data_IF_462508726924
#
_entry.id   IF_462508726924
#
_cell.length_a   1.000
_cell.length_b   1.000
_cell.length_c   1.000
_cell.angle_alpha   90.00
_cell.angle_beta   90.00
_cell.angle_gamma   90.00
#
_symmetry.space_group_name_H-M   'P 1'
#
loop_
_entity.id
_entity.type
_entity.pdbx_description
1 polymer ?
#
# COMPACT_ATOMS: atom_id res chain seq x y z
N UNK A 1 1.22 2.10 -22.91
CA UNK A 1 1.45 0.28 -23.44
C UNK A 1 3.24 0.08 -23.80
N UNK A 2 4.06 -0.41 -23.29
CA UNK A 2 5.53 -0.48 -23.99
C UNK A 2 5.99 -1.11 -25.03
N UNK A 3 5.05 -2.30 -24.73
CA UNK A 3 5.19 -3.11 -26.02
C UNK A 3 3.91 -3.58 -26.46
N UNK A 4 4.05 -4.33 -27.88
CA UNK A 4 2.57 -4.68 -28.78
C UNK A 4 2.18 -5.88 -28.58
N UNK A 5 1.26 -6.74 -28.66
CA UNK A 5 0.99 -8.25 -28.99
C UNK A 5 1.72 -8.77 -29.84
N UNK A 6 2.42 -7.47 -31.10
CA UNK A 6 3.18 -8.10 -32.36
C UNK A 6 4.42 -8.40 -31.76
N UNK A 7 5.01 -7.79 -30.90
CA UNK A 7 6.71 -7.76 -30.35
C UNK A 7 7.04 -9.18 -29.99
N UNK A 8 5.76 -10.09 -29.25
CA UNK A 8 5.90 -11.05 -28.23
C UNK A 8 7.20 -12.19 -28.68
N UNK A 9 7.20 -12.34 -30.21
CA UNK A 9 8.24 -13.30 -30.47
C UNK A 9 9.71 -12.58 -30.81
N UNK A 10 9.89 -11.28 -30.69
CA UNK A 10 11.55 -10.99 -30.45
C UNK A 10 11.91 -10.82 -28.58
N UNK A 11 10.96 -10.50 -28.08
CA UNK A 11 10.79 -10.30 -26.76
C UNK A 11 11.32 -11.36 -25.98
N UNK A 12 10.41 -12.62 -26.32
CA UNK A 12 10.64 -13.75 -26.11
C UNK A 12 11.84 -14.60 -25.87
N UNK A 13 12.49 -13.69 -27.18
CA UNK A 13 13.72 -14.18 -27.90
C UNK A 13 15.17 -13.39 -26.92
N UNK A 14 14.86 -12.30 -26.77
CA UNK A 14 15.51 -11.52 -25.78
C UNK A 14 15.72 -12.19 -24.14
N UNK A 15 14.35 -11.73 -23.67
CA UNK A 15 14.49 -12.65 -22.69
C UNK A 15 15.36 -14.08 -22.12
N UNK A 16 14.91 -14.55 -23.34
CA UNK A 16 15.46 -16.23 -23.09
C UNK A 16 17.14 -16.32 -23.53
N UNK A 17 17.88 -14.54 -24.11
CA UNK A 17 19.27 -14.31 -23.99
C UNK A 17 20.29 -14.59 -22.71
N UNK A 18 21.31 -14.69 -22.83
CA UNK A 18 22.66 -14.68 -21.72
C UNK A 18 22.87 -13.43 -21.04
N UNK A 19 22.16 -12.24 -21.68
CA UNK A 19 22.39 -10.91 -21.20
C UNK A 19 20.76 -10.56 -20.99
N UNK A 20 20.24 -10.43 -20.03
CA UNK A 20 18.90 -9.64 -19.93
C UNK A 20 18.77 -8.38 -19.24
N UNK A 21 18.47 -7.41 -19.26
CA UNK A 21 18.27 -6.49 -18.31
C UNK A 21 17.06 -6.19 -17.56
N UNK A 22 17.33 -6.04 -16.08
CA UNK A 22 16.01 -5.91 -15.37
C UNK A 22 16.22 -4.60 -14.34
N UNK A 23 14.94 -3.98 -14.43
CA UNK A 23 14.34 -2.90 -13.51
C UNK A 23 13.85 -3.72 -11.86
N UNK A 24 14.35 -3.00 -11.37
CA UNK A 24 14.10 -3.43 -9.80
C UNK A 24 12.91 -2.86 -9.26
N UNK A 25 11.36 -3.18 -9.30
CA UNK A 25 10.27 -2.41 -9.21
C UNK A 25 10.27 -2.86 -7.40
N UNK A 26 9.68 -1.66 -6.63
CA UNK A 26 9.61 -1.67 -5.07
C UNK A 26 8.38 -2.14 -5.33
N UNK A 27 8.31 -2.63 -4.58
CA UNK A 27 7.33 -3.85 -3.03
C UNK A 27 6.70 -3.20 -2.19
N UNK A 28 5.36 -3.47 -1.81
CA UNK A 28 4.80 -3.13 -0.60
C UNK A 28 5.20 -4.23 0.22
N UNK A 29 5.00 -4.37 1.64
CA UNK A 29 4.80 -5.45 2.29
C UNK A 29 4.41 -5.11 3.79
N UNK A 30 3.06 -5.72 4.01
CA UNK A 30 2.71 -5.44 5.32
C UNK A 30 2.76 -6.80 6.44
N UNK A 31 3.43 -6.63 7.32
CA UNK A 31 2.93 -7.50 8.66
C UNK A 31 2.54 -7.77 9.60
N UNK A 32 1.98 -8.55 10.36
CA UNK A 32 0.61 -8.23 11.38
C UNK A 32 2.13 -8.81 12.71
N UNK A 33 1.39 -8.18 13.73
CA UNK A 33 2.04 -8.62 14.74
C UNK A 33 2.16 -10.13 14.86
N UNK A 34 1.25 -10.88 14.70
CA UNK A 34 1.84 -12.66 14.59
C UNK A 34 2.12 -13.31 13.63
N UNK A 35 2.58 -12.37 12.90
CA UNK A 35 4.00 -13.10 11.71
C UNK A 35 3.54 -12.96 10.45
N UNK A 36 2.20 -12.77 9.76
CA UNK A 36 1.79 -12.72 8.64
C UNK A 36 1.86 -12.18 7.74
N UNK A 37 2.53 -12.15 6.73
CA UNK A 37 2.73 -11.16 5.68
C UNK A 37 2.10 -11.09 4.26
N UNK A 38 1.85 -10.05 3.94
CA UNK A 38 1.25 -9.50 2.25
C UNK A 38 2.14 -8.70 1.13
N UNK A 39 2.36 -9.06 0.79
CA UNK A 39 3.24 -8.84 -0.29
C UNK A 39 2.45 -8.28 -1.77
N UNK A 40 2.53 -6.64 -1.98
CA UNK A 40 1.52 -5.62 -2.90
C UNK A 40 2.68 -5.24 -4.14
N UNK A 41 2.49 -5.73 -5.37
CA UNK A 41 3.19 -4.58 -6.46
C UNK A 41 2.54 -3.35 -6.48
N UNK A 42 1.22 -3.16 -6.42
CA UNK A 42 0.91 -2.05 -6.23
C UNK A 42 0.27 -1.09 -4.91
N UNK A 43 -0.63 -2.05 -4.68
CA UNK A 43 -0.59 -1.53 -3.23
C UNK A 43 -1.62 -2.87 -1.76
N UNK A 44 -1.30 -2.06 -0.44
CA UNK A 44 -1.86 -2.61 0.50
C UNK A 44 -2.87 -2.00 0.54
N UNK A 45 -4.48 -2.50 1.31
CA UNK A 45 -5.85 -2.10 1.50
C UNK A 45 -5.69 -2.52 3.03
N UNK A 46 -6.24 -1.69 3.93
CA UNK A 46 -6.89 -2.08 5.20
C UNK A 46 -7.87 -1.62 5.68
N UNK A 47 -9.01 -1.88 6.23
CA UNK A 47 -10.33 -1.46 6.36
C UNK A 47 -11.21 -2.55 6.05
N UNK A 48 -12.47 -1.91 6.12
CA UNK A 48 -14.03 -2.89 6.77
C UNK A 48 -13.42 -3.47 4.93
N UNK A 49 -14.37 -5.06 5.26
CA UNK A 49 -14.35 -6.10 4.15
C UNK A 49 -16.11 -5.29 3.41
N UNK A 50 -16.47 -4.51 4.17
CA UNK A 50 -17.73 -4.06 3.29
C UNK A 50 -17.93 -2.82 3.69
N UNK A 51 -19.38 -2.23 3.63
CA UNK A 51 -20.03 -1.10 3.89
C UNK A 51 -19.56 0.07 4.82
N UNK A 52 -18.86 -0.45 6.26
CA UNK A 52 -18.58 0.17 7.68
C UNK A 52 -17.71 0.84 7.54
N UNK A 53 -17.63 2.06 8.79
CA UNK A 53 -16.70 2.67 9.23
C UNK A 53 -15.98 1.64 9.90
N UNK A 54 -14.63 1.71 10.11
CA UNK A 54 -13.06 1.14 10.32
C UNK A 54 -12.74 2.03 11.16
N UNK A 55 -12.30 1.51 12.29
CA UNK A 55 -12.08 2.40 13.54
C UNK A 55 -10.82 1.88 13.89
N UNK A 56 -9.68 2.47 13.94
CA UNK A 56 -8.58 1.97 14.40
C UNK A 56 -7.20 3.25 14.45
N UNK A 57 -6.25 2.90 15.58
CA UNK A 57 -5.15 3.72 15.54
C UNK A 57 -4.11 3.79 14.48
N UNK A 58 -3.74 4.45 13.84
CA UNK A 58 -2.97 5.09 12.69
C UNK A 58 -1.48 5.39 13.33
N UNK A 59 -0.25 5.22 13.15
CA UNK A 59 0.91 5.77 13.65
C UNK A 59 1.55 5.68 12.40
N UNK A 60 2.02 6.71 11.61
CA UNK A 60 3.17 6.80 10.49
C UNK A 60 4.46 6.89 11.49
N UNK A 61 5.01 6.24 11.11
CA UNK A 61 6.67 6.16 11.87
C UNK A 61 6.81 5.32 13.52
N UNK A 62 7.90 5.10 14.22
CA UNK A 62 7.72 4.93 15.16
C UNK A 62 8.01 6.04 16.05
N UNK A 63 8.31 6.71 15.63
CA UNK A 63 8.46 8.25 16.54
C UNK A 63 7.61 9.33 16.45
N UNK A 64 6.76 8.91 15.48
CA UNK A 64 5.35 10.33 15.35
C UNK A 64 4.56 9.78 16.39
N UNK A 65 3.73 10.49 16.51
CA UNK A 65 1.85 10.09 17.57
C UNK A 65 1.23 9.54 17.13
N UNK A 66 0.31 8.56 17.53
CA UNK A 66 -0.39 7.97 17.05
C UNK A 66 -2.03 8.94 16.76
N UNK A 67 -2.76 8.29 16.20
CA UNK A 67 -4.14 8.91 15.73
C UNK A 67 -5.19 8.33 15.93
N UNK A 68 -6.65 8.05 16.70
CA UNK A 68 -7.42 7.76 16.40
C UNK A 68 -8.28 8.25 15.11
N UNK A 69 -8.57 7.32 14.22
CA UNK A 69 -9.41 6.80 13.61
C UNK A 69 -10.53 6.55 12.81
N UNK A 70 -11.06 7.33 12.10
CA UNK A 70 -12.49 6.61 11.61
C UNK A 70 -12.91 6.46 10.08
N UNK A 71 -12.76 5.92 9.51
CA UNK A 71 -12.92 5.97 7.63
C UNK A 71 -13.02 4.87 7.36
N UNK A 72 -13.06 4.56 5.71
CA UNK A 72 -13.23 3.41 4.78
C UNK A 72 -11.96 3.19 4.44
N UNK A 73 -11.07 3.17 5.55
CA UNK A 73 -9.71 2.47 5.43
C UNK A 73 -8.50 3.57 5.31
N UNK A 74 -7.13 2.85 4.85
CA UNK A 74 -6.07 3.04 4.70
C UNK A 74 -5.51 2.14 3.19
N UNK A 75 -5.08 2.86 2.49
CA UNK A 75 -4.55 2.81 1.33
C UNK A 75 -2.99 3.07 0.90
N UNK A 76 -2.23 1.88 1.33
CA UNK A 76 -0.69 2.05 0.66
C UNK A 76 -0.56 1.72 -0.22
N UNK A 77 0.18 2.81 -1.09
CA UNK A 77 0.43 2.42 -3.25
C UNK A 77 1.81 2.64 -2.90
N UNK A 78 2.72 1.91 -4.02
CA UNK A 78 4.09 1.86 -4.60
C UNK A 78 3.94 2.75 -6.05
N UNK A 79 4.96 3.13 -6.09
CA UNK A 79 5.19 3.58 -7.55
C UNK A 79 4.68 3.06 -8.89
N UNK A 80 4.44 1.46 -9.11
CA UNK A 80 3.56 0.58 -9.88
C UNK A 80 2.49 0.65 -9.85
N UNK A 81 2.12 0.97 -8.40
CA UNK A 81 0.78 1.45 -8.23
C UNK A 81 0.53 2.82 -8.09
N UNK A 82 1.14 3.66 -9.18
CA UNK A 82 0.64 5.19 -9.09
C UNK A 82 -0.34 5.49 -10.48
N UNK A 83 -0.51 4.67 -11.02
CA UNK A 83 -2.02 4.33 -12.08
C UNK A 83 -2.95 3.89 -11.67
N UNK A 84 -3.41 3.51 -10.69
CA UNK A 84 -4.41 2.49 -9.94
C UNK A 84 -5.10 3.46 -9.08
N UNK A 85 -5.82 2.44 -7.94
CA UNK A 85 -6.49 3.04 -6.92
C UNK A 85 -5.46 4.33 -6.38
N UNK A 86 -3.99 4.09 -6.54
CA UNK A 86 -3.26 5.72 -5.12
C UNK A 86 -3.52 7.09 -6.38
N UNK A 87 -3.50 6.76 -7.75
CA UNK A 87 -3.67 7.73 -8.69
C UNK A 87 -5.22 8.08 -8.71
N UNK A 88 -6.08 7.52 -8.05
CA UNK A 88 -7.31 8.06 -7.80
C UNK A 88 -7.33 8.94 -6.90
N UNK A 89 -7.11 8.46 -5.42
CA UNK A 89 -6.59 9.21 -4.14
C UNK A 89 -5.73 10.47 -4.30
N UNK A 90 -4.71 10.68 -5.23
CA UNK A 90 -3.85 11.47 -4.84
C UNK A 90 -4.43 12.66 -6.00
N UNK A 91 -5.28 12.24 -6.95
CA UNK A 91 -5.87 13.30 -7.55
C UNK A 91 -7.20 14.09 -6.51
N UNK A 92 -7.81 13.04 -5.80
CA UNK A 92 -8.83 13.73 -4.91
C UNK A 92 -8.18 14.49 -3.32
N UNK A 93 -6.94 14.18 -3.59
CA UNK A 93 -6.41 15.21 -2.40
C UNK A 93 -5.54 16.30 -3.37
N UNK A 94 -5.66 16.79 -4.10
CA UNK A 94 -4.93 18.01 -5.14
C UNK A 94 -3.74 17.69 -5.30
N UNK A 95 -3.33 16.44 -5.86
CA UNK A 95 -1.97 16.06 -6.10
C UNK A 95 -0.51 16.65 -5.33
N UNK A 96 -0.72 16.90 -3.81
CA UNK A 96 -0.45 17.45 -3.19
C UNK A 96 1.45 17.03 -2.74
N UNK A 97 1.61 15.49 -2.84
CA UNK A 97 2.52 14.59 -2.44
C UNK A 97 3.22 14.25 -4.25
N UNK A 98 4.19 13.81 -3.73
CA UNK A 98 5.10 13.50 -5.15
C UNK A 98 4.59 11.66 -5.17
N UNK A 99 3.97 11.66 -6.47
CA UNK A 99 3.53 10.17 -6.95
C UNK A 99 5.03 9.69 -6.68
N UNK A 100 5.16 8.22 -6.23
CA UNK A 100 6.49 7.44 -6.89
C UNK A 100 6.81 7.15 -7.84
N UNK A 101 7.94 6.90 -8.19
CA UNK A 101 8.29 6.13 -9.36
C UNK A 101 8.73 4.67 -8.96
N UNK A 102 8.28 3.75 -9.94
CA UNK A 102 8.63 2.30 -9.78
C UNK A 102 9.39 1.54 -9.20
N UNK A 103 10.53 2.47 -9.50
CA UNK A 103 11.89 1.74 -8.61
C UNK A 103 12.33 2.51 -7.43
N UNK A 104 11.39 3.77 -7.12
CA UNK A 104 11.90 4.28 -5.87
C UNK A 104 11.58 3.37 -4.73
N UNK A 105 12.55 4.01 -3.43
CA UNK A 105 12.17 2.91 -2.57
C UNK A 105 11.51 3.95 -1.45
N UNK A 106 9.89 4.05 -2.20
CA UNK A 106 9.17 4.89 -1.10
C UNK A 106 8.00 4.42 -1.86
N UNK A 107 6.72 4.07 -0.65
CA UNK A 107 5.73 4.46 -0.39
C UNK A 107 4.71 5.51 -0.23
N UNK A 108 2.99 5.67 -1.07
CA UNK A 108 2.24 7.10 -0.82
C UNK A 108 1.22 6.01 -0.04
N UNK A 109 0.59 6.71 1.54
CA UNK A 109 -0.34 6.08 2.10
C UNK A 109 -1.30 7.94 1.98
N UNK A 110 -2.58 6.67 2.27
CA UNK A 110 -3.74 7.62 2.20
C UNK A 110 -4.81 6.92 3.17
N UNK A 111 -5.67 7.96 4.09
CA UNK A 111 -7.06 7.37 4.88
C UNK A 111 -7.97 7.87 3.51
N UNK A 112 -8.93 7.32 3.66
CA UNK A 112 -9.95 6.93 2.67
C UNK A 112 -10.97 7.36 3.81
N UNK A 113 -11.68 8.46 3.10
CA UNK A 113 -13.03 9.20 3.98
C UNK A 113 -12.74 9.39 5.16
N UNK A 114 -12.08 9.66 5.66
CA UNK A 114 -11.32 10.29 7.24
C UNK A 114 -12.80 10.99 7.45
N UNK A 115 -13.46 10.61 9.04
CA UNK A 115 -14.66 11.34 9.46
C UNK A 115 -13.88 12.26 10.49
N UNK A 116 -14.10 13.26 11.04
CA UNK A 116 -13.78 13.60 12.07
C UNK A 116 -14.77 13.57 12.95
N UNK A 117 -14.51 13.86 14.16
CA UNK A 117 -15.17 13.49 15.70
C UNK A 117 -15.20 14.01 16.62
N UNK A 118 -15.61 14.38 18.41
CA UNK A 118 -14.96 14.20 19.04
C UNK A 118 -13.85 13.18 19.63
N UNK A 119 -14.16 12.15 19.10
CA UNK A 119 -13.35 11.07 19.44
C UNK A 119 -12.01 10.42 18.52
N UNK A 120 -12.42 11.30 17.37
CA UNK A 120 -11.09 10.51 16.06
C UNK A 120 -10.74 11.96 14.88
N UNK A 121 -9.47 12.00 14.79
CA UNK A 121 -8.80 12.92 14.04
C UNK A 121 -8.81 13.01 12.70
N UNK A 122 -8.32 13.42 12.07
CA UNK A 122 -8.14 13.70 10.66
C UNK A 122 -6.85 14.86 9.84
N UNK A 123 -5.76 14.74 11.20
CA UNK A 123 -4.55 15.09 10.73
C UNK A 123 -3.57 14.27 10.27
N UNK A 124 -3.84 13.32 10.30
CA UNK A 124 -2.72 12.24 9.89
C UNK A 124 -3.30 11.37 8.77
N UNK A 125 -4.20 12.04 6.98
CA UNK A 125 -4.52 11.21 6.39
C UNK A 125 -3.67 10.72 4.96
N UNK A 126 -2.71 11.68 4.89
CA UNK A 126 -2.10 11.25 3.69
C UNK A 126 -0.18 11.11 4.16
N UNK A 127 0.65 10.67 3.40
CA UNK A 127 1.99 10.91 4.07
C UNK A 127 2.74 9.69 3.13
N UNK A 128 4.16 10.20 3.20
CA UNK A 128 5.59 9.13 2.41
C UNK A 128 5.60 8.12 3.60
N UNK A 129 6.04 7.06 2.93
CA UNK A 129 6.80 6.09 4.12
C UNK A 129 8.13 5.40 2.56
N UNK A 130 9.31 6.68 3.62
CA UNK A 130 10.67 5.89 2.97
C UNK A 130 11.39 5.14 4.10
N UNK A 131 12.46 4.93 3.30
CA UNK A 131 13.79 3.87 4.05
C UNK A 131 12.82 2.63 4.59
N UNK A 132 13.38 2.78 6.14
CA UNK A 132 12.75 1.86 6.99
C UNK A 132 11.13 2.09 7.80
N UNK A 133 10.99 3.30 7.48
CA UNK A 133 9.53 4.02 8.18
C UNK A 133 8.22 2.83 7.57
N UNK A 134 7.24 2.84 8.55
CA UNK A 134 6.61 2.18 8.57
C UNK A 134 5.08 2.91 9.47
N UNK A 135 3.52 2.58 8.38
CA UNK A 135 2.47 2.80 8.75
C UNK A 135 2.36 1.97 9.69
N UNK A 136 1.64 2.08 11.19
CA UNK A 136 0.98 0.90 11.82
C UNK A 136 -0.34 1.08 11.75
N UNK A 137 -1.42 0.34 11.56
CA UNK A 137 -2.62 0.32 11.49
C UNK A 137 -2.72 -0.90 13.04
N UNK A 138 -3.28 -0.32 13.97
CA UNK A 138 -4.01 -0.81 15.37
C UNK A 138 -5.63 -0.73 14.90
N UNK A 139 -6.09 -2.28 15.60
CA UNK A 139 -7.31 -2.35 14.65
C UNK A 139 -7.85 -1.84 16.16
N UNK A 140 -9.60 -0.95 16.33
CA UNK A 140 -10.40 -0.41 17.22
C UNK A 140 -11.68 -0.74 16.89
N UNK A 141 -12.06 -2.14 16.04
CA UNK A 141 -13.02 -2.42 15.71
C UNK A 141 -13.25 -3.85 15.77
N UNK A 142 -14.26 -4.39 15.85
CA UNK A 142 -14.43 -6.33 16.04
C UNK A 142 -13.61 -6.55 14.72
N UNK A 143 -13.45 -6.20 13.50
CA UNK A 143 -12.72 -6.85 12.55
C UNK A 143 -12.39 -6.31 11.28
N UNK A 144 -11.93 -6.38 10.72
CA UNK A 144 -11.13 -5.18 9.55
C UNK A 144 -10.26 -6.12 8.86
N UNK A 145 -10.31 -5.89 7.35
CA UNK A 145 -9.53 -6.91 6.82
C UNK A 145 -8.48 -6.11 5.92
N UNK A 146 -6.84 -6.83 5.65
CA UNK A 146 -5.98 -6.17 4.90
C UNK A 146 -5.49 -7.34 3.75
N UNK A 147 -5.36 -6.56 2.10
CA UNK A 147 -5.12 -7.88 1.14
C UNK A 147 -4.33 -6.76 -0.04
N UNK A 148 -3.66 -7.28 -0.45
CA UNK A 148 -2.57 -6.87 -1.83
C UNK A 148 -3.33 -7.23 -2.73
N UNK A 149 -2.91 -5.72 -3.27
CA UNK A 149 -3.70 -5.46 -5.16
C UNK A 149 -5.12 -6.00 -5.54
N UNK A 150 -5.80 -5.81 -4.95
CA UNK A 150 -7.32 -6.05 -4.85
C UNK A 150 -7.35 -7.37 -4.97
N UNK A 151 -6.47 -8.25 -4.24
CA UNK A 151 -6.96 -9.78 -4.06
C UNK A 151 -7.96 -10.38 -2.78
N UNK A 152 -9.04 -9.92 -2.81
CA UNK A 152 -9.94 -10.08 -1.06
C UNK A 152 -9.71 -11.55 -0.38
N UNK A 153 -9.20 -12.19 -1.74
CA UNK A 153 -10.18 -13.31 -1.45
C UNK A 153 -8.63 -14.05 -0.75
N UNK A 154 -7.18 -13.48 -0.53
CA UNK A 154 -6.08 -13.55 0.56
C UNK A 154 -6.51 -12.87 1.31
N UNK A 155 -7.25 -12.17 1.88
CA UNK A 155 -7.50 -11.02 2.90
C UNK A 155 -6.73 -11.98 4.15
N UNK A 156 -5.79 -11.06 5.37
CA UNK A 156 -5.46 -11.29 6.05
C UNK A 156 -6.95 -10.45 7.48
N UNK A 157 -7.08 -11.56 7.82
CA UNK A 157 -8.57 -10.70 8.95
C UNK A 157 -7.44 -10.41 10.01
N UNK A 158 -8.15 -9.07 10.43
CA UNK A 158 -7.44 -8.80 11.83
C UNK A 158 -8.69 -8.25 12.72
N UNK A 159 -8.66 -8.76 14.19
CA UNK A 159 -9.42 -8.31 14.97
C UNK A 159 -8.96 -6.99 16.29
N UNK A 160 -9.60 -7.29 16.94
CA UNK A 160 -9.36 -5.85 17.95
C UNK A 160 -8.35 -5.91 18.85
N UNK A 161 -7.33 -4.97 18.65
CA UNK A 161 -6.13 -4.89 19.51
C UNK A 161 -4.71 -5.57 18.41
N UNK A 162 -5.27 -6.12 17.36
CA UNK A 162 -4.31 -6.58 16.47
C UNK A 162 -3.72 -5.33 15.23
N UNK A 163 -2.64 -5.79 15.35
CA UNK A 163 -1.74 -4.66 14.18
C UNK A 163 -1.28 -4.71 12.77
N UNK A 164 -1.28 -4.42 11.97
CA UNK A 164 -0.55 -4.61 10.61
C UNK A 164 0.18 -3.31 10.48
N UNK A 165 1.72 -3.86 10.02
CA UNK A 165 2.94 -2.48 9.76
C UNK A 165 2.81 -2.76 8.22
N UNK A 166 2.54 -2.00 7.93
CA UNK A 166 3.02 -1.60 6.02
C UNK A 166 4.08 -0.54 6.24
N UNK A 167 5.15 -1.00 5.26
CA UNK A 167 6.13 -0.36 4.69
C UNK A 167 6.61 -1.07 3.07
N UNK A 168 8.11 -0.57 2.60
CA UNK A 168 8.73 -0.98 1.70
C UNK A 168 9.57 -2.33 2.04
N UNK A 169 8.99 -3.53 0.98
CA UNK A 169 9.41 -4.71 1.40
C UNK A 169 10.74 -4.63 1.17
N UNK A 170 11.61 -5.54 1.79
CA UNK A 170 13.17 -6.26 0.89
C UNK A 170 12.93 -6.89 -0.46
N UNK A 171 12.01 -7.58 -0.56
CA UNK A 171 11.79 -7.60 -1.81
C UNK A 171 11.02 -6.90 -3.22
N UNK A 172 11.76 -7.19 -4.27
CA UNK A 172 11.52 -6.70 -5.48
C UNK A 172 11.33 -7.38 -6.77
N UNK A 173 10.15 -7.07 -7.61
CA UNK A 173 9.70 -7.47 -8.34
C UNK A 173 11.19 -6.99 -9.84
N UNK A 174 11.08 -8.48 -10.76
CA UNK A 174 12.36 -7.61 -11.42
C UNK A 174 11.82 -7.84 -13.09
N UNK A 175 11.40 -6.54 -13.13
CA UNK A 175 11.06 -6.47 -14.59
C UNK A 175 11.93 -6.34 -15.81
N UNK A 176 11.87 -7.58 -16.84
CA UNK A 176 12.51 -7.69 -17.92
C UNK A 176 12.48 -6.21 -18.77
N UNK A 177 13.88 -5.97 -19.43
CA UNK A 177 13.23 -3.93 -20.35
C UNK A 177 13.98 -4.10 -21.40
#
# INVERSE_FOLDING_TARGET
MRHRPGDAAALLRVAAGPRVTTDALTMAEGVTDDGRTLLALNEIYVGSAGHRTARYRLRPGAEEGEETQASSGVLVGTGTGAGGWLRSLWQERGAALPLPGATEDRLLWYVREAWPSPATGVQRVAGLLAERAGLTVTVESDHLVAFADGMESDALDLTWGQSLRAGVSERRLRLVV
#
